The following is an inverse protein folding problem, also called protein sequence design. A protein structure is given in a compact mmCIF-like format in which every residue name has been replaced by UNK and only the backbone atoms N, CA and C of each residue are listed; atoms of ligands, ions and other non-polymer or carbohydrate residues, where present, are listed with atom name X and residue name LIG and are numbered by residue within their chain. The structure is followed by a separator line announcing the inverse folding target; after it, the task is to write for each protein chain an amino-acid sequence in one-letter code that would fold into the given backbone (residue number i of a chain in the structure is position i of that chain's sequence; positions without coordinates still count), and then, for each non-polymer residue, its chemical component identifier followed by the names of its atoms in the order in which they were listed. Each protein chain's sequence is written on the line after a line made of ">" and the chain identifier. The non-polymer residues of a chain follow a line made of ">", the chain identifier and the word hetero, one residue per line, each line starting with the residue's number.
data_IF_264348262703
#
_entry.id   IF_264348262703
#
_cell.length_a   1.000
_cell.length_b   1.000
_cell.length_c   1.000
_cell.angle_alpha   90.00
_cell.angle_beta   90.00
_cell.angle_gamma   90.00
#
_symmetry.space_group_name_H-M   'P 1'
#
loop_
_entity.id
_entity.type
_entity.pdbx_description
1 polymer ?
#
# COMPACT_ATOMS: atom_id res chain seq x y z
N UNK A 1 -24.44 -61.27 3.77
CA UNK A 1 -25.14 -62.18 2.87
C UNK A 1 -25.76 -62.63 3.96
N UNK A 2 -26.04 -62.43 4.89
CA UNK A 2 -27.28 -63.80 5.98
C UNK A 2 -28.86 -63.07 5.27
N UNK A 3 -28.91 -61.76 5.14
CA UNK A 3 -30.13 -60.58 5.17
C UNK A 3 -30.34 -60.91 3.96
N UNK A 4 -29.51 -61.01 2.83
CA UNK A 4 -30.42 -61.28 1.41
C UNK A 4 -30.97 -62.43 0.88
N UNK A 5 -30.57 -63.36 1.86
CA UNK A 5 -30.76 -65.03 1.42
C UNK A 5 -32.43 -65.37 2.19
N UNK A 6 -32.67 -64.19 3.57
CA UNK A 6 -33.90 -64.41 3.99
C UNK A 6 -35.28 -63.58 3.34
N UNK A 7 -34.87 -62.66 2.48
CA UNK A 7 -35.80 -62.05 1.72
C UNK A 7 -36.04 -62.45 0.59
N UNK A 8 -35.35 -63.44 -0.17
CA UNK A 8 -35.90 -64.64 -1.00
C UNK A 8 -36.58 -65.32 -0.62
N UNK A 9 -36.10 -66.09 0.68
CA UNK A 9 -37.13 -66.70 0.93
C UNK A 9 -38.39 -66.52 1.39
N UNK A 10 -38.86 -65.32 1.99
CA UNK A 10 -39.78 -64.92 1.78
C UNK A 10 -40.84 -64.02 0.66
N UNK A 11 -39.85 -64.24 -0.31
CA UNK A 11 -40.31 -63.67 -1.71
C UNK A 11 -40.62 -62.48 -1.85
N UNK A 12 -40.29 -61.21 -0.91
CA UNK A 12 -40.48 -60.04 -0.29
C UNK A 12 -39.71 -59.38 -1.82
N UNK A 13 -40.44 -58.68 -2.64
CA UNK A 13 -39.74 -57.74 -4.02
C UNK A 13 -39.04 -56.63 -3.22
N UNK A 14 -37.73 -57.00 -2.92
CA UNK A 14 -36.74 -55.95 -3.16
C UNK A 14 -35.88 -55.36 -4.33
N UNK A 15 -36.19 -54.00 -4.62
CA UNK A 15 -34.89 -53.15 -5.72
C UNK A 15 -33.80 -52.76 -5.18
N UNK A 16 -32.76 -52.76 -5.78
CA UNK A 16 -31.82 -52.23 -5.17
C UNK A 16 -31.82 -50.93 -5.88
N UNK A 17 -32.12 -50.09 -5.10
CA UNK A 17 -32.08 -48.35 -5.77
C UNK A 17 -30.70 -48.22 -5.97
N UNK A 18 -30.92 -47.93 -7.56
CA UNK A 18 -29.18 -47.62 -8.32
C UNK A 18 -29.01 -46.31 -7.43
N UNK A 19 -27.47 -46.13 -6.96
CA UNK A 19 -26.98 -45.64 -5.88
C UNK A 19 -27.44 -43.87 -7.10
N UNK A 20 -27.24 -42.68 -5.79
CA UNK A 20 -27.08 -41.91 -7.43
C UNK A 20 -26.48 -41.51 -7.99
N UNK A 21 -26.22 -41.21 -9.24
CA UNK A 21 -25.61 -40.68 -10.65
C UNK A 21 -24.08 -40.51 -9.70
N UNK A 22 -22.87 -40.49 -9.84
CA UNK A 22 -21.88 -40.20 -9.16
C UNK A 22 -21.62 -38.98 -9.94
N UNK A 23 -21.53 -38.34 -10.90
CA UNK A 23 -21.50 -37.18 -11.77
C UNK A 23 -22.71 -36.57 -10.81
N UNK A 24 -24.21 -36.37 -10.83
CA UNK A 24 -24.15 -35.46 -10.54
C UNK A 24 -24.14 -35.17 -8.80
N UNK A 25 -23.31 -35.88 -8.19
CA UNK A 25 -23.08 -35.73 -6.88
C UNK A 25 -21.73 -34.44 -6.43
N UNK A 26 -21.12 -34.82 -7.92
CA UNK A 26 -19.57 -33.77 -7.66
C UNK A 26 -20.07 -32.50 -8.58
N UNK A 27 -21.01 -32.80 -9.96
CA UNK A 27 -21.46 -31.51 -10.60
C UNK A 27 -21.83 -30.48 -9.94
N UNK A 28 -23.16 -30.61 -8.66
CA UNK A 28 -23.37 -29.64 -7.93
C UNK A 28 -22.04 -29.20 -7.03
N UNK A 29 -21.51 -29.25 -6.25
CA UNK A 29 -20.75 -28.67 -5.44
C UNK A 29 -19.39 -27.57 -6.58
N UNK A 30 -19.11 -28.83 -7.73
CA UNK A 30 -18.09 -27.80 -8.31
C UNK A 30 -18.62 -26.54 -9.27
N UNK A 31 -20.02 -26.86 -9.33
CA UNK A 31 -20.95 -25.63 -10.17
C UNK A 31 -20.70 -24.52 -9.28
N UNK A 32 -21.23 -25.04 -7.75
CA UNK A 32 -21.33 -23.56 -6.98
C UNK A 32 -19.76 -22.93 -6.69
N UNK A 33 -18.67 -24.10 -6.50
CA UNK A 33 -17.49 -23.60 -6.25
C UNK A 33 -16.91 -22.80 -7.29
N UNK A 34 -17.40 -23.04 -8.69
CA UNK A 34 -16.81 -21.84 -9.79
C UNK A 34 -17.80 -20.85 -9.60
N UNK A 35 -19.03 -20.78 -9.52
CA UNK A 35 -19.33 -19.26 -8.91
C UNK A 35 -18.89 -18.96 -8.27
N UNK A 36 -18.63 -19.18 -6.93
CA UNK A 36 -17.64 -18.56 -5.84
C UNK A 36 -16.62 -18.11 -6.34
N UNK A 37 -15.68 -18.84 -7.12
CA UNK A 37 -14.51 -18.03 -7.69
C UNK A 37 -15.15 -17.42 -8.74
N UNK A 38 -15.46 -17.44 -9.62
CA UNK A 38 -16.00 -16.12 -10.74
C UNK A 38 -16.23 -15.00 -9.97
N UNK A 39 -17.28 -14.83 -9.27
CA UNK A 39 -17.73 -13.74 -8.38
C UNK A 39 -16.19 -13.23 -7.41
N UNK A 40 -15.97 -14.08 -6.66
CA UNK A 40 -14.63 -13.31 -5.76
C UNK A 40 -13.74 -12.88 -7.02
N UNK A 41 -13.15 -13.60 -8.47
CA UNK A 41 -12.77 -13.08 -8.94
C UNK A 41 -13.00 -11.71 -9.98
N UNK A 42 -14.12 -11.53 -10.06
CA UNK A 42 -15.21 -10.81 -10.61
C UNK A 42 -14.90 -9.26 -9.95
N UNK A 43 -15.18 -9.95 -8.26
CA UNK A 43 -14.80 -8.50 -7.52
C UNK A 43 -13.73 -8.10 -6.66
N UNK A 44 -12.65 -8.64 -6.81
CA UNK A 44 -11.19 -8.64 -6.82
C UNK A 44 -10.70 -7.66 -8.00
N UNK A 45 -11.15 -8.05 -9.30
CA UNK A 45 -10.89 -7.58 -10.38
C UNK A 45 -11.97 -5.96 -10.57
N UNK A 46 -12.48 -5.92 -9.63
CA UNK A 46 -13.68 -4.39 -9.35
C UNK A 46 -12.99 -3.45 -8.56
N UNK A 47 -12.47 -4.21 -7.27
CA UNK A 47 -12.36 -4.06 -6.30
C UNK A 47 -10.12 -3.50 -6.79
N UNK A 48 -9.78 -3.76 -7.38
CA UNK A 48 -8.75 -3.22 -8.21
C UNK A 48 -8.11 -1.52 -8.09
N UNK A 49 -9.23 -0.79 -8.00
CA UNK A 49 -9.14 0.75 -7.70
C UNK A 49 -9.67 1.15 -6.51
N UNK A 50 -9.03 2.40 -5.85
CA UNK A 50 -8.75 3.60 -5.27
C UNK A 50 -9.06 3.32 -3.86
N UNK A 51 -9.20 2.06 -3.29
CA UNK A 51 -9.96 1.33 -2.09
C UNK A 51 -9.84 0.13 -1.65
N UNK A 52 -8.66 -0.44 -2.38
CA UNK A 52 -8.08 -1.60 -1.65
C UNK A 52 -7.88 -1.91 -0.76
N UNK A 53 -7.68 -2.78 0.37
CA UNK A 53 -6.36 -3.17 1.08
C UNK A 53 -4.92 -3.17 0.83
N UNK A 54 -5.06 -3.29 -0.04
CA UNK A 54 -3.42 -3.62 -1.13
C UNK A 54 -3.02 -2.21 -1.12
N UNK A 55 -3.58 -1.21 -1.25
CA UNK A 55 -3.32 0.74 -1.02
C UNK A 55 -3.42 0.76 -0.04
N UNK A 56 -3.42 0.40 1.03
CA UNK A 56 -3.23 1.20 2.42
C UNK A 56 -1.45 0.77 2.99
N UNK A 57 -0.69 -0.02 2.05
CA UNK A 57 0.70 -0.12 2.39
C UNK A 57 1.54 0.96 1.66
N UNK A 58 0.89 1.69 0.49
CA UNK A 58 1.49 2.70 -0.03
C UNK A 58 1.92 4.11 0.72
N UNK A 59 3.06 4.36 1.24
CA UNK A 59 3.10 5.92 1.39
C UNK A 59 2.18 6.51 0.69
N UNK A 60 1.87 7.77 1.29
CA UNK A 60 1.46 8.92 0.62
C UNK A 60 2.08 9.78 0.91
N UNK A 61 3.19 9.73 0.18
CA UNK A 61 3.87 10.97 -0.09
C UNK A 61 3.46 11.73 -1.31
N UNK A 62 3.50 12.69 -1.44
CA UNK A 62 3.51 13.63 -2.57
C UNK A 62 5.37 13.72 -2.59
N UNK A 63 5.38 13.04 -3.65
CA UNK A 63 6.75 13.66 -4.41
C UNK A 63 6.55 15.24 -5.27
N UNK A 64 6.54 15.98 -4.74
CA UNK A 64 7.22 16.83 -5.54
C UNK A 64 8.08 16.65 -6.54
N UNK A 65 7.66 16.41 -8.01
CA UNK A 65 9.40 16.95 -8.42
C UNK A 65 9.78 18.37 -8.02
N UNK A 66 11.28 18.54 -8.39
CA UNK A 66 11.60 19.48 -7.82
C UNK A 66 11.14 20.44 -9.02
N UNK A 67 10.64 20.68 -10.24
CA UNK A 67 9.91 20.99 -11.06
C UNK A 67 9.18 22.08 -10.55
N UNK A 68 8.47 21.97 -9.58
CA UNK A 68 6.99 22.67 -9.06
C UNK A 68 7.55 23.70 -7.44
N UNK A 69 8.31 23.81 -7.46
CA UNK A 69 9.09 24.65 -6.26
C UNK A 69 9.61 25.64 -6.87
N UNK A 70 8.85 27.36 -6.76
CA UNK A 70 8.85 28.18 -7.42
C UNK A 70 9.11 29.14 -6.34
N UNK A 71 9.78 28.67 -5.09
CA UNK A 71 10.05 29.55 -4.20
C UNK A 71 11.19 29.73 -4.12
N UNK A 72 11.78 31.03 -3.52
CA UNK A 72 13.10 30.81 -2.87
C UNK A 72 13.24 31.56 -1.85
N UNK A 73 14.88 31.89 -1.02
CA UNK A 73 14.87 32.50 0.16
C UNK A 73 14.61 34.19 -0.07
N UNK A 74 14.97 34.19 -1.13
CA UNK A 74 14.23 36.17 -1.27
C UNK A 74 12.49 36.20 -0.85
N UNK A 75 11.90 35.37 -1.32
CA UNK A 75 10.46 35.32 -0.38
C UNK A 75 10.40 35.01 0.97
N UNK A 76 11.18 34.78 1.52
CA UNK A 76 11.44 34.32 3.01
C UNK A 76 11.87 36.23 3.96
N UNK A 77 10.61 36.40 4.30
CA UNK A 77 10.70 38.26 5.08
C UNK A 77 10.97 37.96 6.88
N UNK A 78 11.95 38.42 7.18
CA UNK A 78 11.99 38.71 8.80
C UNK A 78 11.99 37.73 9.28
N UNK A 79 13.11 36.84 8.82
CA UNK A 79 13.99 35.74 9.85
C UNK A 79 15.25 35.69 8.85
N UNK A 80 15.98 36.61 8.98
CA UNK A 80 17.40 36.75 8.05
C UNK A 80 18.51 35.55 8.47
N UNK A 81 17.89 35.87 9.89
CA UNK A 81 19.18 34.62 10.88
C UNK A 81 18.83 32.96 11.01
N UNK A 82 17.63 33.06 10.72
CA UNK A 82 17.48 31.25 10.54
C UNK A 82 17.40 31.12 8.77
N UNK A 83 17.72 32.25 8.07
CA UNK A 83 17.82 31.26 6.75
C UNK A 83 19.59 31.16 6.06
N UNK A 84 20.15 32.26 7.45
CA UNK A 84 21.54 32.22 7.03
C UNK A 84 22.04 30.98 7.62
N UNK A 85 21.62 30.48 8.70
CA UNK A 85 21.71 29.27 9.90
C UNK A 85 21.74 27.94 8.45
N UNK A 86 20.24 28.04 7.92
CA UNK A 86 20.30 26.96 6.77
C UNK A 86 20.85 26.85 6.05
N UNK A 87 21.06 28.05 5.13
CA UNK A 87 21.93 28.26 3.76
C UNK A 87 23.67 27.71 4.25
N UNK A 88 24.36 27.27 5.49
CA UNK A 88 25.36 26.80 5.52
C UNK A 88 25.05 25.08 6.12
N UNK A 89 23.74 25.05 6.29
CA UNK A 89 23.29 23.20 5.85
C UNK A 89 23.16 22.96 4.36
N UNK A 90 22.71 23.93 3.63
CA UNK A 90 22.35 23.98 1.88
C UNK A 90 23.75 23.74 1.30
N UNK A 91 24.90 24.11 1.64
CA UNK A 91 25.88 24.59 1.05
C UNK A 91 26.48 23.21 1.75
N UNK A 92 26.72 23.05 2.63
CA UNK A 92 27.01 21.56 3.02
C UNK A 92 26.88 20.42 2.39
N UNK A 93 25.23 20.04 2.28
CA UNK A 93 24.60 19.66 0.81
C UNK A 93 25.02 19.54 -0.29
N UNK A 94 25.18 20.65 -0.94
CA UNK A 94 25.63 20.74 -2.27
C UNK A 94 27.42 20.27 -2.57
N UNK A 95 27.99 20.93 -1.28
CA UNK A 95 29.73 20.04 -1.10
C UNK A 95 30.30 19.38 0.16
N UNK A 96 29.65 17.98 -0.21
CA UNK A 96 29.35 17.86 1.35
C UNK A 96 31.27 16.84 1.48
N UNK A 97 31.89 16.81 0.18
CA UNK A 97 33.54 16.13 0.10
C UNK A 97 34.15 16.90 0.86
N UNK A 98 34.04 18.61 0.89
CA UNK A 98 34.74 19.71 1.40
C UNK A 98 34.46 19.20 3.04
N UNK A 99 32.93 19.28 3.53
CA UNK A 99 33.30 19.39 5.01
C UNK A 99 34.16 17.96 5.42
N UNK A 100 33.66 16.14 4.55
CA UNK A 100 34.28 15.81 4.98
C UNK A 100 35.54 15.62 5.25
N UNK A 101 36.28 16.32 4.91
CA UNK A 101 37.88 16.62 4.16
C UNK A 101 38.55 17.26 5.46
N UNK A 102 37.56 17.79 6.04
CA UNK A 102 37.33 18.81 7.21
C UNK A 102 37.59 17.92 8.86
N UNK A 103 36.53 16.86 8.41
CA UNK A 103 36.37 15.91 9.77
C UNK A 103 34.72 16.23 9.72
N UNK A 104 33.88 17.24 9.56
CA UNK A 104 32.97 17.12 9.52
C UNK A 104 31.84 16.69 9.54
N UNK A 105 30.56 16.29 10.11
CA UNK A 105 29.49 15.35 10.64
C UNK A 105 28.55 15.54 9.93
N UNK A 106 27.68 15.17 8.76
CA UNK A 106 26.60 15.49 8.04
C UNK A 106 25.47 15.42 8.72
N UNK A 107 24.71 16.68 9.16
CA UNK A 107 23.61 16.69 9.83
C UNK A 107 22.79 15.59 8.75
N UNK A 108 21.98 15.27 9.78
CA UNK A 108 20.96 13.84 8.91
C UNK A 108 19.35 14.80 8.97
N UNK A 109 18.95 15.75 9.64
CA UNK A 109 17.91 16.60 9.14
C UNK A 109 17.45 17.73 10.37
N UNK A 110 17.22 18.74 10.31
CA UNK A 110 16.87 19.95 10.92
C UNK A 110 15.17 20.21 11.57
N UNK A 111 15.24 20.49 12.34
CA UNK A 111 14.13 20.52 12.94
C UNK A 111 13.36 22.16 13.49
N UNK A 112 12.23 22.74 12.57
CA UNK A 112 11.86 23.72 12.43
C UNK A 112 11.03 24.38 13.69
N UNK A 113 11.22 24.75 14.91
CA UNK A 113 10.09 24.71 16.12
C UNK A 113 9.74 26.77 15.53
N UNK A 114 8.32 26.66 16.63
CA UNK A 114 7.83 28.02 16.61
C UNK A 114 6.53 27.99 16.60
N UNK A 115 5.87 28.93 16.95
CA UNK A 115 3.97 28.97 17.14
C UNK A 115 3.66 29.09 15.79
N UNK A 116 2.28 28.63 15.63
CA UNK A 116 1.65 28.37 13.88
C UNK A 116 1.59 29.75 13.02
N UNK A 117 2.22 29.88 11.69
CA UNK A 117 2.58 30.94 10.99
C UNK A 117 3.71 31.24 10.86
N UNK A 118 4.96 31.34 11.36
CA UNK A 118 6.36 31.51 11.76
C UNK A 118 6.78 31.29 10.17
N UNK A 119 6.16 30.89 8.86
CA UNK A 119 7.19 30.47 8.32
C UNK A 119 7.85 29.29 8.48
N UNK A 120 7.79 28.44 9.22
CA UNK A 120 8.56 26.92 8.95
C UNK A 120 8.03 26.93 7.55
N UNK A 121 6.99 26.15 7.74
CA UNK A 121 6.65 25.55 5.86
C UNK A 121 7.35 26.13 4.61
N UNK A 122 7.34 27.33 4.78
CA UNK A 122 8.33 28.20 3.51
C UNK A 122 9.04 28.12 3.40
N UNK A 123 9.91 28.45 4.09
CA UNK A 123 11.47 27.94 4.77
C UNK A 123 11.91 26.84 4.21
N UNK A 124 11.31 25.44 4.64
CA UNK A 124 11.68 24.41 4.00
C UNK A 124 10.94 24.33 2.72
N UNK A 125 10.20 24.79 2.21
CA UNK A 125 10.22 25.26 0.33
C UNK A 125 11.32 26.26 0.10
N UNK A 126 11.55 27.03 0.54
CA UNK A 126 12.50 27.57 -0.21
C UNK A 126 14.00 27.29 -0.45
N UNK A 127 14.47 25.91 1.32
CA UNK A 127 15.38 25.39 0.87
C UNK A 127 15.36 24.47 0.01
N UNK A 128 14.38 23.95 -0.19
CA UNK A 128 14.18 22.81 -1.68
C UNK A 128 14.04 23.58 -3.14
N UNK A 129 13.80 24.95 -3.16
CA UNK A 129 13.95 25.60 -4.62
C UNK A 129 15.36 26.08 -4.67
N UNK A 130 16.55 26.00 -3.83
CA UNK A 130 17.74 26.69 -3.20
C UNK A 130 18.01 25.83 -3.60
N UNK A 131 18.66 24.00 -3.74
CA UNK A 131 18.83 22.91 -3.95
C UNK A 131 19.44 22.39 -5.38
#
# INVERSE_FOLDING_TARGET
>A
MRTAALLEENAIPYDYAKGPNTWSRYLFPLMLLGLCLFFIIMVMRRVGGAGSPMAFGRSRGKLYAQEDIDINFDDVAGIDEAVEEVREIVEFLRTPEKYQMLGGRIPKGVLLVGPPGTGKTLLGKAIAGEA
#
